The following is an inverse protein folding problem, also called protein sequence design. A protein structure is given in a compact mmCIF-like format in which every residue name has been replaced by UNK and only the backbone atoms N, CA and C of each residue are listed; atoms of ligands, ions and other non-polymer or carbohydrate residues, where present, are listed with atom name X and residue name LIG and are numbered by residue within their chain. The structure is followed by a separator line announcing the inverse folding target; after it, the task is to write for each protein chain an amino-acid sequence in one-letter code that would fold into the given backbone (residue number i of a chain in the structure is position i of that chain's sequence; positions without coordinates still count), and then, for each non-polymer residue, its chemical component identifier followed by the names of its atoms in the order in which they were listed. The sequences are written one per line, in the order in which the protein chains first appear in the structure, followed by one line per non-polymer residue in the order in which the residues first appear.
data_IF_717139025023
#
_entry.id   IF_717139025023
#
_cell.length_a   1.000
_cell.length_b   1.000
_cell.length_c   1.000
_cell.angle_alpha   90.00
_cell.angle_beta   90.00
_cell.angle_gamma   90.00
#
_symmetry.space_group_name_H-M   'P 1'
#
loop_
_entity.id
_entity.type
_entity.pdbx_description
1 polymer ?
#
# COMPACT_ATOMS: atom_id res chain seq x y z
N UNK A 1 5.41 -18.12 2.01
CA UNK A 1 5.78 -16.78 1.76
C UNK A 1 5.19 -15.82 1.94
N UNK A 2 6.10 -15.04 2.38
CA UNK A 2 5.20 -13.34 2.66
C UNK A 2 5.18 -12.53 1.63
N UNK A 3 3.76 -12.05 1.83
CA UNK A 3 2.89 -11.52 1.18
C UNK A 3 2.68 -10.11 1.52
N UNK A 4 2.61 -9.04 1.10
CA UNK A 4 2.56 -7.61 1.13
C UNK A 4 1.10 -7.33 0.27
N UNK A 5 0.36 -6.97 0.77
CA UNK A 5 -1.30 -6.78 0.75
C UNK A 5 -1.84 -5.37 0.32
N UNK A 6 -1.88 -4.97 -0.50
CA UNK A 6 -2.08 -3.45 -0.79
C UNK A 6 -3.58 -3.08 -1.15
N UNK A 7 -4.30 -3.13 -0.15
CA UNK A 7 -6.24 -2.50 0.05
C UNK A 7 -6.29 -1.38 -0.70
N UNK A 8 -7.14 -1.30 -1.53
CA UNK A 8 -7.89 -0.10 -2.12
C UNK A 8 -9.17 0.40 -1.43
N UNK A 9 -8.94 1.56 -1.78
CA UNK A 9 -10.32 2.00 -1.13
C UNK A 9 -11.76 1.86 -0.83
N UNK A 10 -12.05 0.67 -1.87
CA UNK A 10 -12.98 0.16 -2.42
C UNK A 10 -13.10 -1.16 -1.16
N UNK A 11 -12.43 -1.38 -1.03
CA UNK A 11 -12.08 -2.55 0.30
C UNK A 11 -12.42 -2.07 2.06
N UNK A 12 -12.76 -0.40 1.87
CA UNK A 12 -12.35 0.28 3.39
C UNK A 12 -13.93 1.04 2.83
N UNK A 13 -14.84 1.21 2.10
CA UNK A 13 -15.86 1.41 1.76
C UNK A 13 -17.13 0.95 1.11
N UNK A 14 -18.16 0.92 1.22
CA UNK A 14 -19.25 -0.11 0.79
C UNK A 14 -18.89 0.93 -0.93
N UNK A 15 -19.96 -0.31 -1.64
CA UNK A 15 -19.97 -0.10 -3.05
C UNK A 15 -20.24 1.47 -4.02
N UNK A 16 -21.41 1.59 -3.11
CA UNK A 16 -21.63 3.08 -3.51
C UNK A 16 -20.80 4.43 -3.42
N UNK A 17 -20.03 3.94 -2.52
CA UNK A 17 -18.46 5.01 -1.83
C UNK A 17 -19.41 5.52 -0.39
N UNK A 18 -20.30 4.91 -0.01
CA UNK A 18 -20.25 5.73 1.33
C UNK A 18 -19.51 5.36 2.37
N UNK A 19 -18.99 6.07 2.86
CA UNK A 19 -17.76 6.17 4.19
C UNK A 19 -18.17 6.31 5.38
N UNK A 20 -19.78 5.67 6.11
CA UNK A 20 -20.40 5.91 7.21
C UNK A 20 -19.70 4.35 7.79
N UNK A 21 -19.23 4.79 9.21
CA UNK A 21 -18.48 3.76 9.93
C UNK A 21 -19.39 2.28 9.94
N UNK A 22 -20.56 2.17 9.50
CA UNK A 22 -21.17 1.02 9.51
C UNK A 22 -20.53 -0.04 8.33
N UNK A 23 -20.80 0.70 7.37
CA UNK A 23 -20.57 0.62 6.13
C UNK A 23 -18.98 0.51 6.09
N UNK A 24 -18.26 1.48 6.44
CA UNK A 24 -17.14 0.75 6.35
C UNK A 24 -16.20 -0.54 6.99
N UNK A 25 -17.38 -0.73 8.25
CA UNK A 25 -16.68 -2.10 9.46
C UNK A 25 -17.21 -2.98 8.19
N UNK A 26 -18.51 -3.16 7.59
CA UNK A 26 -18.51 -4.07 6.67
C UNK A 26 -17.85 -4.61 5.56
N UNK A 27 -17.45 -3.67 4.72
CA UNK A 27 -16.35 -3.56 3.59
C UNK A 27 -15.35 -4.48 4.24
N UNK A 28 -14.07 -3.53 5.21
CA UNK A 28 -13.61 -4.45 6.38
C UNK A 28 -13.53 -5.62 6.73
N UNK A 29 -14.65 -6.22 7.01
CA UNK A 29 -15.10 -7.25 7.58
C UNK A 29 -14.98 -8.54 6.39
N UNK A 30 -15.45 -8.08 5.23
CA UNK A 30 -15.71 -8.99 4.16
C UNK A 30 -13.98 -9.07 3.69
N UNK A 31 -13.77 -7.88 3.52
CA UNK A 31 -12.00 -8.10 2.93
C UNK A 31 -11.18 -8.92 4.12
N UNK A 32 -11.19 -8.89 5.11
CA UNK A 32 -10.76 -9.99 6.55
C UNK A 32 -11.30 -11.19 6.49
N UNK A 33 -12.03 -11.69 5.58
CA UNK A 33 -12.69 -12.80 5.27
C UNK A 33 -11.23 -13.52 4.26
N UNK A 34 -11.01 -12.91 3.13
CA UNK A 34 -10.43 -13.22 1.76
C UNK A 34 -8.44 -13.66 2.64
N UNK A 35 -8.68 -12.42 3.63
CA UNK A 35 -7.19 -12.16 4.72
C UNK A 35 -7.16 -13.69 5.24
N UNK A 36 -7.84 -13.59 6.39
CA UNK A 36 -7.87 -14.75 6.71
C UNK A 36 -7.36 -15.95 6.55
N UNK A 37 -8.20 -16.41 5.36
CA UNK A 37 -7.63 -17.64 4.12
C UNK A 37 -6.66 -17.60 3.95
N UNK A 38 -5.73 -16.38 3.78
CA UNK A 38 -4.23 -16.49 3.53
C UNK A 38 -3.41 -16.51 4.35
N UNK A 39 -4.00 -16.48 5.56
CA UNK A 39 -3.28 -16.78 6.63
C UNK A 39 -3.10 -18.39 7.12
N UNK A 40 -4.35 -18.84 6.89
CA UNK A 40 -4.90 -20.08 7.40
C UNK A 40 -3.79 -21.26 6.29
N UNK A 41 -3.62 -20.47 5.20
CA UNK A 41 -3.05 -21.32 4.05
C UNK A 41 -1.44 -21.30 4.71
N UNK A 42 -0.69 -20.48 5.46
CA UNK A 42 0.69 -20.49 6.23
C UNK A 42 0.88 -19.71 5.22
N UNK A 43 0.54 -18.23 5.22
CA UNK A 43 1.03 -17.52 4.39
C UNK A 43 1.50 -16.25 5.18
N UNK A 44 2.39 -15.46 5.60
CA UNK A 44 3.05 -14.08 6.50
C UNK A 44 2.71 -13.32 5.50
N UNK A 45 1.26 -12.53 6.51
CA UNK A 45 0.64 -11.19 5.57
C UNK A 45 1.07 -10.13 6.17
N UNK A 46 1.47 -8.90 5.42
CA UNK A 46 1.60 -7.67 5.75
C UNK A 46 0.70 -6.92 5.17
N UNK A 47 -0.25 -6.12 5.60
CA UNK A 47 -1.27 -5.21 5.33
C UNK A 47 -1.16 -3.85 5.15
N UNK A 48 -1.33 -3.23 3.90
CA UNK A 48 -1.68 -1.78 3.86
C UNK A 48 -2.54 -1.26 3.58
N UNK A 49 -3.16 -0.04 3.38
CA UNK A 49 -5.10 0.47 3.06
C UNK A 49 -4.92 1.30 2.82
N UNK A 50 -5.65 1.77 1.89
CA UNK A 50 -6.38 3.49 1.39
C UNK A 50 -6.98 4.23 2.69
N UNK A 51 -7.23 5.29 2.90
CA UNK A 51 -7.83 6.32 3.68
C UNK A 51 -8.51 7.15 2.75
N UNK A 52 -8.54 7.76 1.49
CA UNK A 52 -9.22 8.48 0.67
C UNK A 52 -10.65 9.18 1.16
N UNK A 53 -11.67 8.26 1.21
CA UNK A 53 -13.03 9.00 1.81
C UNK A 53 -12.37 9.42 3.12
N UNK A 54 -11.72 8.43 3.79
CA UNK A 54 -12.02 8.76 5.42
C UNK A 54 -11.17 9.92 5.59
N UNK A 55 -9.92 10.01 4.99
CA UNK A 55 -9.35 12.12 5.43
C UNK A 55 -10.40 12.97 4.65
N UNK A 56 -10.95 12.72 3.46
CA UNK A 56 -11.82 13.32 2.74
C UNK A 56 -13.16 13.68 3.94
N UNK A 57 -13.94 12.89 4.83
CA UNK A 57 -14.77 13.28 6.10
C UNK A 57 -13.71 13.97 6.88
N UNK A 58 -12.82 13.67 7.38
CA UNK A 58 -12.28 14.59 8.47
C UNK A 58 -12.05 15.98 7.86
N UNK A 59 -11.50 16.12 6.87
CA UNK A 59 -11.18 17.55 6.36
C UNK A 59 -12.65 18.18 6.24
N UNK A 60 -13.71 17.93 5.47
CA UNK A 60 -14.81 18.53 6.15
C UNK A 60 -15.49 18.54 7.66
N UNK A 61 -15.32 17.38 8.31
CA UNK A 61 -15.48 18.10 9.72
C UNK A 61 -14.68 18.81 10.31
N UNK A 62 -13.48 19.36 9.71
CA UNK A 62 -12.22 20.26 10.34
C UNK A 62 -12.72 21.55 9.75
N UNK A 63 -13.78 21.76 8.36
CA UNK A 63 -14.28 22.41 7.64
C UNK A 63 -15.15 22.96 8.52
N UNK A 64 -16.37 22.05 9.05
CA UNK A 64 -17.49 22.70 9.48
C UNK A 64 -17.58 22.76 10.81
N UNK A 65 -16.36 22.45 11.91
CA UNK A 65 -15.74 22.90 13.26
C UNK A 65 -15.22 23.85 12.80
N UNK A 66 -14.50 24.67 12.30
CA UNK A 66 -13.33 26.12 12.54
C UNK A 66 -13.61 26.53 12.93
N UNK A 67 -15.06 27.42 12.92
CA UNK A 67 -15.21 28.02 13.98
C UNK A 67 -15.21 27.90 15.49
N UNK A 68 -15.22 27.02 15.98
CA UNK A 68 -15.51 26.47 17.21
C UNK A 68 -13.88 25.73 17.84
N UNK A 69 -12.88 24.78 17.03
CA UNK A 69 -12.34 24.54 17.37
C UNK A 69 -10.83 24.63 15.78
N UNK A 70 -10.07 24.56 15.94
CA UNK A 70 -9.40 24.96 14.88
C UNK A 70 -9.27 23.50 14.38
N UNK A 71 -8.97 23.41 13.17
CA UNK A 71 -8.76 22.69 12.23
C UNK A 71 -7.60 21.96 12.26
N UNK A 72 -6.99 20.46 12.14
CA UNK A 72 -5.69 20.15 12.56
C UNK A 72 -5.31 19.38 10.78
N UNK A 73 -4.07 19.43 11.12
CA UNK A 73 -3.40 19.69 9.93
C UNK A 73 -3.44 18.18 8.95
N UNK A 74 -2.81 17.75 7.94
CA UNK A 74 -3.52 17.00 7.01
C UNK A 74 -2.48 15.80 7.19
N UNK A 75 -1.22 15.51 7.50
CA UNK A 75 -0.74 14.66 8.12
C UNK A 75 -1.45 14.08 9.27
N UNK A 76 -1.80 14.85 10.67
CA UNK A 76 -2.74 14.20 11.62
C UNK A 76 -3.63 13.56 11.02
N UNK A 77 -4.69 14.10 10.53
CA UNK A 77 -5.55 13.60 9.08
C UNK A 77 -5.20 12.04 8.93
N UNK A 78 -3.80 11.84 8.66
CA UNK A 78 -3.57 10.86 7.63
C UNK A 78 -3.38 9.86 9.10
N UNK A 79 -2.67 10.48 10.22
CA UNK A 79 -2.25 9.37 11.71
C UNK A 79 -3.83 9.06 11.98
N UNK A 80 -4.76 9.96 12.13
CA UNK A 80 -6.29 9.37 13.02
C UNK A 80 -6.68 8.41 11.89
N UNK A 81 -6.36 8.22 10.36
CA UNK A 81 -7.32 7.58 9.65
C UNK A 81 -6.30 6.30 9.93
N UNK A 82 -4.92 6.08 10.23
CA UNK A 82 -4.45 4.97 10.27
C UNK A 82 -4.83 4.10 11.45
N UNK A 83 -5.12 4.74 12.84
CA UNK A 83 -5.54 4.21 14.00
C UNK A 83 -7.31 4.10 13.74
N UNK A 84 -7.94 4.76 12.94
CA UNK A 84 -9.37 3.90 12.87
C UNK A 84 -9.61 2.79 11.96
N UNK A 85 -8.90 2.99 10.93
CA UNK A 85 -8.82 1.66 9.90
C UNK A 85 -8.10 0.55 10.51
N UNK A 86 -6.69 0.86 11.32
CA UNK A 86 -5.89 -0.25 11.79
C UNK A 86 -6.53 -0.71 12.70
N UNK A 87 -6.88 -0.38 13.96
CA UNK A 87 -8.61 -1.03 14.76
C UNK A 87 -9.49 -1.59 14.59
N UNK A 88 -10.26 -1.18 13.22
CA UNK A 88 -11.45 -1.93 12.69
C UNK A 88 -10.82 -3.45 11.73
N UNK A 89 -9.66 -3.19 11.21
CA UNK A 89 -8.77 -4.30 10.49
C UNK A 89 -8.82 -5.63 11.68
N UNK A 90 -7.96 -5.18 12.56
CA UNK A 90 -7.59 -6.05 13.95
C UNK A 90 -8.87 -6.40 14.41
N UNK A 91 -9.66 -5.99 14.71
CA UNK A 91 -11.07 -6.26 15.13
C UNK A 91 -11.90 -7.44 14.57
N UNK A 92 -12.05 -7.22 12.85
CA UNK A 92 -12.41 -8.06 12.08
C UNK A 92 -11.55 -8.83 11.66
N UNK A 93 -10.13 -9.13 11.19
CA UNK A 93 -9.24 -9.92 11.21
C UNK A 93 -9.31 -11.34 12.02
N UNK A 94 -9.31 -10.53 13.38
CA UNK A 94 -8.98 -11.77 14.06
C UNK A 94 -10.12 -12.23 14.61
N UNK A 95 -11.50 -11.74 14.73
CA UNK A 95 -12.69 -12.60 14.45
C UNK A 95 -12.39 -13.31 13.50
N UNK A 96 -12.29 -13.09 12.37
CA UNK A 96 -11.80 -13.99 10.80
C UNK A 96 -11.07 -15.27 11.40
N UNK A 97 -10.21 -14.75 11.62
CA UNK A 97 -8.65 -15.79 12.28
C UNK A 97 -9.25 -17.26 13.41
N UNK A 98 -10.13 -16.45 14.06
CA UNK A 98 -10.85 -17.36 15.39
C UNK A 98 -11.99 -17.83 14.75
N UNK A 99 -12.35 -17.89 13.96
CA UNK A 99 -13.46 -19.22 12.91
C UNK A 99 -12.66 -19.97 12.58
N UNK A 100 -11.36 -19.34 12.03
CA UNK A 100 -10.78 -20.69 11.49
C UNK A 100 -9.39 -21.90 12.52
N UNK A 101 -9.91 -21.35 13.64
CA UNK A 101 -8.83 -21.98 14.51
C UNK A 101 -7.67 -21.59 14.40
N UNK A 102 -7.40 -19.86 14.47
CA UNK A 102 -6.50 -19.49 13.76
C UNK A 102 -5.74 -18.69 15.27
N UNK A 103 -4.80 -18.53 15.59
CA UNK A 103 -4.17 -18.10 17.11
C UNK A 103 -3.12 -17.10 16.79
N UNK A 104 -3.38 -16.39 15.13
CA UNK A 104 -2.29 -15.41 15.13
C UNK A 104 -2.71 -14.08 15.63
N UNK A 105 -1.53 -13.30 15.70
CA UNK A 105 -1.88 -12.08 16.69
C UNK A 105 -1.76 -11.04 15.69
N UNK A 106 -2.70 -10.19 15.69
CA UNK A 106 -3.18 -8.89 14.50
C UNK A 106 -2.65 -7.30 15.40
N UNK A 107 -1.39 -6.39 14.68
CA UNK A 107 -0.75 -5.43 15.27
C UNK A 107 -1.10 -4.27 13.97
N UNK A 108 -1.42 -3.71 14.81
CA UNK A 108 -1.49 -2.07 13.99
C UNK A 108 -0.62 -1.24 13.81
N UNK A 109 0.25 -0.61 13.31
CA UNK A 109 1.59 0.36 13.62
C UNK A 109 1.29 1.56 13.22
N UNK A 110 1.29 2.76 14.02
CA UNK A 110 1.42 4.04 13.60
C UNK A 110 2.44 4.31 12.79
N UNK A 111 2.54 4.49 11.17
CA UNK A 111 3.82 4.26 10.32
C UNK A 111 3.86 5.89 9.54
N UNK A 112 5.29 6.11 9.94
CA UNK A 112 5.84 7.49 9.27
C UNK A 112 6.34 7.16 8.14
N UNK A 113 6.01 7.66 6.83
CA UNK A 113 6.89 7.86 4.99
C UNK A 113 8.05 9.02 5.35
N UNK A 114 8.74 8.66 4.69
CA UNK A 114 9.84 10.29 4.85
C UNK A 114 9.93 10.35 3.30
N UNK A 115 9.69 11.65 3.23
CA UNK A 115 9.72 11.88 1.95
C UNK A 115 10.40 13.03 1.73
N UNK A 116 11.22 13.41 0.38
CA UNK A 116 11.95 14.44 0.27
C UNK A 116 11.46 15.95 0.24
N UNK A 117 11.93 17.03 0.96
CA UNK A 117 11.62 18.59 0.95
C UNK A 117 11.57 19.16 -0.57
N UNK A 118 12.39 18.98 -1.11
CA UNK A 118 12.54 19.23 -2.61
C UNK A 118 11.63 18.89 -3.11
N UNK A 119 11.08 17.35 -2.76
CA UNK A 119 10.03 17.12 -4.40
C UNK A 119 9.25 17.91 -5.21
N UNK A 120 9.38 18.01 -6.36
CA UNK A 120 8.46 19.05 -6.88
C UNK A 120 6.59 18.38 -7.07
N UNK A 121 6.53 17.77 -6.80
CA UNK A 121 4.85 17.45 -6.11
C UNK A 121 4.46 18.47 -5.12
N UNK A 122 5.49 18.97 -4.26
CA UNK A 122 5.37 20.58 -3.44
C UNK A 122 4.67 21.18 -4.25
N UNK A 123 5.64 21.60 -5.43
CA UNK A 123 5.54 22.79 -6.56
C UNK A 123 4.28 22.89 -6.87
N UNK A 124 4.11 21.35 -7.24
CA UNK A 124 2.73 21.18 -8.19
C UNK A 124 2.52 19.97 -7.40
N UNK A 125 0.72 20.36 -6.71
CA UNK A 125 0.02 19.70 -5.95
C UNK A 125 -1.01 19.21 -6.78
N UNK A 126 -1.36 17.70 -6.99
CA UNK A 126 -1.51 17.21 -8.20
C UNK A 126 -3.03 15.91 -7.59
N UNK A 127 -2.55 15.34 -6.01
CA UNK A 127 -3.32 14.62 -5.68
C UNK A 127 -4.98 15.13 -5.39
N UNK A 128 -5.96 14.74 -5.94
CA UNK A 128 -7.07 15.32 -5.60
C UNK A 128 -7.94 14.71 -3.82
N UNK A 129 -8.03 15.54 -2.92
CA UNK A 129 -8.92 15.18 -1.89
C UNK A 129 -9.69 16.10 -1.53
N UNK A 130 -10.58 15.57 -0.58
CA UNK A 130 -12.10 16.12 0.30
C UNK A 130 -13.19 15.73 -0.99
N UNK A 131 -14.31 16.61 -0.44
CA UNK A 131 -15.22 16.69 -1.18
C UNK A 131 -15.06 18.04 -2.75
N UNK A 132 -16.11 17.71 -3.39
CA UNK A 132 -16.37 19.04 -4.59
C UNK A 132 -16.81 19.77 -4.12
N UNK A 133 -16.66 21.41 -4.25
CA UNK A 133 -17.30 22.20 -4.02
C UNK A 133 -17.41 22.96 -4.82
N UNK A 134 -18.73 23.98 -5.19
CA UNK A 134 -18.73 25.26 -5.82
C UNK A 134 -17.70 26.33 -5.93
N UNK A 135 -18.07 27.02 -7.25
CA UNK A 135 -16.56 27.92 -7.53
C UNK A 135 -17.08 28.73 -6.14
N UNK A 136 -17.46 29.50 -5.94
CA UNK A 136 -17.62 30.56 -4.65
C UNK A 136 -17.25 30.29 -3.57
N UNK A 137 -17.53 28.54 -3.00
CA UNK A 137 -16.87 28.22 -1.77
C UNK A 137 -15.70 27.91 -1.80
N UNK A 138 -15.00 27.45 -3.16
CA UNK A 138 -13.73 26.93 -3.42
C UNK A 138 -12.73 28.64 -2.97
N UNK A 139 -12.94 29.67 -3.90
CA UNK A 139 -12.57 30.91 -3.76
C UNK A 139 -11.71 31.24 -2.94
N UNK A 140 -12.65 31.52 -1.90
CA UNK A 140 -12.45 31.61 -0.21
C UNK A 140 -11.47 30.96 0.22
N UNK A 141 -11.09 29.75 0.18
CA UNK A 141 -9.82 29.11 0.54
C UNK A 141 -8.69 28.78 -0.68
N UNK A 142 -8.85 29.48 -1.56
CA UNK A 142 -8.03 29.53 -2.72
C UNK A 142 -7.50 30.65 -2.10
N UNK A 143 -8.19 31.68 -1.99
CA UNK A 143 -7.88 33.41 -1.26
C UNK A 143 -6.41 32.87 0.08
N UNK A 144 -6.86 31.73 0.59
CA UNK A 144 -6.09 31.06 2.24
C UNK A 144 -5.03 30.10 1.93
N UNK A 145 -4.49 29.94 -0.27
CA UNK A 145 -3.16 29.50 -0.05
C UNK A 145 -3.67 27.90 -0.24
N UNK A 146 -5.01 27.64 -0.23
CA UNK A 146 -5.33 26.37 -0.73
C UNK A 146 -5.33 26.05 -2.32
N UNK A 147 -4.75 25.10 -2.78
CA UNK A 147 -4.77 24.86 -4.23
C UNK A 147 -5.90 24.26 -4.60
N UNK A 148 -7.12 24.94 -5.60
CA UNK A 148 -8.03 24.07 -6.11
C UNK A 148 -8.23 23.66 -7.71
N UNK A 149 -8.86 22.74 -8.03
CA UNK A 149 -8.52 22.48 -9.44
C UNK A 149 -10.21 22.60 -9.74
N UNK A 150 -10.46 23.25 -11.03
CA UNK A 150 -11.86 23.37 -11.82
C UNK A 150 -12.27 20.88 -12.10
N UNK A 151 -12.99 20.64 -12.34
CA UNK A 151 -12.98 19.61 -12.49
C UNK A 151 -14.11 19.50 -12.94
N UNK A 152 -14.86 21.00 -14.07
CA UNK A 152 -16.30 20.71 -14.85
C UNK A 152 -17.44 20.42 -14.15
N UNK A 153 -18.31 19.47 -14.57
CA UNK A 153 -19.76 19.53 -14.10
C UNK A 153 -19.35 18.69 -12.51
N UNK A 154 -18.33 18.89 -12.25
CA UNK A 154 -17.98 17.75 -10.72
C UNK A 154 -17.96 19.14 -9.90
N UNK A 155 -17.95 19.93 -10.49
CA UNK A 155 -17.04 21.28 -9.33
C UNK A 155 -15.64 21.11 -9.40
N UNK A 156 -15.21 22.43 -8.35
CA UNK A 156 -13.78 22.41 -7.74
C UNK A 156 -13.68 21.07 -6.58
N UNK A 157 -11.84 20.90 -6.73
CA UNK A 157 -11.34 20.41 -5.64
C UNK A 157 -10.15 20.49 -5.63
N UNK A 158 -10.09 20.33 -3.84
CA UNK A 158 -9.03 20.76 -3.61
C UNK A 158 -7.91 19.50 -3.75
N UNK A 159 -6.60 20.03 -4.60
CA UNK A 159 -5.36 19.48 -4.59
C UNK A 159 -4.20 19.42 -4.07
N UNK A 160 -3.22 18.66 -3.27
CA UNK A 160 -2.26 18.77 -2.33
C UNK A 160 -1.30 17.97 -3.15
N UNK A 161 0.05 18.40 -2.32
CA UNK A 161 1.17 17.34 -2.52
C UNK A 161 1.48 15.80 -2.37
N UNK A 162 1.70 15.64 -3.55
CA UNK A 162 2.13 13.63 -3.42
C UNK A 162 3.63 12.98 -3.62
N UNK A 163 4.01 14.26 -2.93
CA UNK A 163 5.90 13.10 -3.33
C UNK A 163 6.40 12.28 -3.83
N UNK A 164 7.09 11.33 -4.13
CA UNK A 164 7.85 10.22 -3.97
C UNK A 164 8.06 9.51 -2.45
N UNK A 165 7.42 8.52 -1.73
CA UNK A 165 7.85 8.02 -0.70
C UNK A 165 9.62 7.31 -1.30
N UNK A 166 10.27 8.19 0.08
CA UNK A 166 11.81 7.54 0.44
C UNK A 166 12.29 6.00 1.05
N UNK A 167 11.47 6.33 2.32
CA UNK A 167 11.37 5.41 3.60
C UNK A 167 10.62 5.16 4.44
N UNK A 168 10.08 4.24 4.56
CA UNK A 168 9.17 3.67 6.13
C UNK A 168 9.87 3.21 7.18
N UNK A 169 9.88 4.91 7.97
CA UNK A 169 10.55 4.85 9.17
C UNK A 169 10.96 3.81 10.19
N UNK A 170 9.06 3.19 10.24
CA UNK A 170 8.92 1.81 11.37
C UNK A 170 9.22 0.50 10.61
N UNK A 171 9.95 0.33 9.67
CA UNK A 171 10.06 -1.11 9.27
C UNK A 171 10.58 -1.93 10.54
N UNK A 172 11.62 -1.61 10.85
CA UNK A 172 12.29 -2.31 11.87
C UNK A 172 11.09 -2.86 13.22
N UNK A 173 10.53 -2.47 13.16
CA UNK A 173 8.96 -2.35 14.23
C UNK A 173 8.54 -3.52 13.35
N UNK A 174 7.72 -3.42 12.44
CA UNK A 174 7.72 -4.08 11.41
C UNK A 174 7.90 -5.51 11.57
N UNK A 175 9.07 -5.82 10.81
CA UNK A 175 10.05 -7.08 10.86
C UNK A 175 9.80 -7.77 12.45
N UNK A 176 10.17 -6.96 13.26
CA UNK A 176 10.15 -7.63 14.91
C UNK A 176 8.93 -8.48 15.24
N UNK A 177 7.63 -7.54 14.59
CA UNK A 177 6.29 -8.17 15.21
C UNK A 177 6.22 -9.29 13.85
N UNK A 178 6.81 -9.21 12.43
CA UNK A 178 6.65 -10.53 11.43
C UNK A 178 6.75 -11.35 12.35
N UNK A 179 8.43 -11.59 12.86
CA UNK A 179 9.84 -12.33 13.17
C UNK A 179 8.62 -12.67 14.62
N UNK A 180 7.66 -12.49 15.26
CA UNK A 180 7.15 -12.82 16.21
C UNK A 180 5.86 -13.42 15.89
N UNK A 181 5.36 -13.41 14.49
CA UNK A 181 4.78 -14.33 14.16
C UNK A 181 2.77 -13.57 13.84
N UNK A 182 3.25 -12.51 13.95
CA UNK A 182 2.12 -11.20 13.81
C UNK A 182 1.48 -11.13 12.56
N UNK A 183 0.42 -10.77 12.39
CA UNK A 183 0.07 -9.97 10.63
C UNK A 183 0.29 -8.17 11.16
N UNK A 184 0.62 -7.69 10.11
CA UNK A 184 1.18 -6.33 10.71
C UNK A 184 0.35 -5.29 9.73
N UNK A 185 0.15 -4.58 9.76
CA UNK A 185 -1.29 -3.36 9.30
C UNK A 185 -0.16 -2.08 9.44
N UNK A 186 0.29 -1.62 8.51
CA UNK A 186 1.31 -0.50 8.62
C UNK A 186 1.23 0.17 7.13
N UNK A 187 1.77 1.28 7.04
CA UNK A 187 2.14 2.39 6.03
C UNK A 187 0.42 2.94 5.66
N UNK A 188 -0.34 2.59 6.18
CA UNK A 188 -1.83 2.69 5.70
C UNK A 188 -2.18 4.59 5.50
N UNK A 189 -2.65 4.84 3.79
CA UNK A 189 -3.01 6.11 3.23
C UNK A 189 -1.80 6.37 2.62
N UNK A 190 -0.32 5.45 2.82
CA UNK A 190 1.01 5.55 1.83
C UNK A 190 1.82 6.32 3.33
N UNK A 191 1.41 5.93 4.66
CA UNK A 191 2.03 6.18 6.16
C UNK A 191 1.83 8.10 5.84
N UNK A 192 1.89 8.65 7.22
CA UNK A 192 2.46 9.90 7.69
C UNK A 192 3.54 10.59 6.98
N UNK A 193 3.13 11.27 6.37
CA UNK A 193 4.13 12.58 5.23
C UNK A 193 5.60 13.17 6.25
N UNK A 194 6.72 12.73 6.36
CA UNK A 194 7.62 13.53 7.30
C UNK A 194 8.63 14.18 6.35
N UNK A 195 9.33 15.08 6.68
CA UNK A 195 10.70 15.43 6.14
C UNK A 195 11.95 15.28 7.23
N UNK A 196 13.27 15.45 7.08
CA UNK A 196 13.97 14.97 7.97
C UNK A 196 14.48 16.86 8.25
N UNK A 197 14.17 17.41 9.39
CA UNK A 197 14.51 18.12 10.08
C UNK A 197 16.51 19.01 10.20
N UNK A 198 16.82 19.66 9.95
CA UNK A 198 18.30 20.31 9.77
C UNK A 198 19.08 19.65 11.31
N UNK A 199 18.18 19.57 12.36
CA UNK A 199 18.86 18.87 13.69
C UNK A 199 18.39 17.45 13.93
N UNK A 200 18.03 16.44 12.42
CA UNK A 200 18.08 15.34 12.58
C UNK A 200 16.66 14.83 13.17
N UNK A 201 15.93 15.50 13.61
CA UNK A 201 14.24 15.86 13.70
C UNK A 201 13.36 14.78 12.79
N UNK A 202 12.04 14.55 12.61
CA UNK A 202 11.26 14.60 11.85
C UNK A 202 10.18 15.50 12.06
N UNK A 203 9.42 16.13 10.97
CA UNK A 203 8.55 17.07 10.99
C UNK A 203 7.33 16.32 9.95
N UNK A 204 6.07 16.37 10.07
CA UNK A 204 5.07 16.05 9.65
C UNK A 204 4.54 17.50 8.46
N UNK A 205 4.14 16.76 7.58
CA UNK A 205 4.04 17.83 5.64
C UNK A 205 2.59 17.72 5.79
N UNK A 206 2.25 18.94 5.05
CA UNK A 206 1.01 18.88 4.39
C UNK A 206 1.28 18.27 2.84
N UNK A 207 0.72 16.59 2.78
CA UNK A 207 1.19 16.24 1.77
C UNK A 207 -0.03 14.80 1.63
N UNK A 208 -0.01 14.18 0.50
CA UNK A 208 -0.86 12.77 0.94
C UNK A 208 0.04 11.65 0.27
N UNK A 209 0.85 10.91 0.21
CA UNK A 209 1.68 10.04 -0.13
C UNK A 209 1.18 9.17 -1.11
N UNK A 210 1.04 8.49 -2.19
CA UNK A 210 0.31 7.46 -3.09
C UNK A 210 0.68 5.99 -2.55
N UNK A 211 -0.58 5.44 -1.58
CA UNK A 211 -0.25 4.10 -1.20
C UNK A 211 0.02 3.04 -2.00
N UNK A 212 -0.10 2.77 -3.20
CA UNK A 212 0.72 1.76 -4.35
C UNK A 212 2.61 1.70 -4.10
N UNK A 213 2.81 3.10 -4.47
CA UNK A 213 3.90 3.25 -4.23
C UNK A 213 4.98 3.45 -3.13
N UNK A 214 4.10 3.02 -2.13
CA UNK A 214 4.68 2.76 -0.28
C UNK A 214 4.32 1.28 -0.08
N UNK A 215 3.22 1.04 -0.87
CA UNK A 215 3.59 -0.37 -0.57
C UNK A 215 4.00 -1.08 -1.46
N UNK A 216 4.76 -0.86 -2.64
CA UNK A 216 6.15 -1.63 -2.76
C UNK A 216 7.17 -1.68 -2.40
N UNK A 217 7.90 -0.20 -2.08
CA UNK A 217 8.67 0.26 -1.37
C UNK A 217 8.50 -0.67 -0.09
N UNK A 218 7.85 -0.51 0.97
CA UNK A 218 7.25 -1.65 2.17
C UNK A 218 7.75 -2.78 1.80
N UNK A 219 7.04 -3.32 0.79
CA UNK A 219 7.12 -5.12 0.38
C UNK A 219 8.54 -5.13 0.27
N UNK A 220 9.54 -4.47 -0.12
CA UNK A 220 10.87 -4.66 -0.79
C UNK A 220 11.37 -4.58 0.72
N UNK A 221 10.76 -3.25 1.36
CA UNK A 221 11.85 -3.48 3.33
C UNK A 221 11.37 -4.49 4.02
N UNK A 222 10.24 -4.66 3.98
CA UNK A 222 10.08 -6.59 4.91
C UNK A 222 10.38 -7.48 4.01
N UNK A 223 10.80 -7.98 2.90
CA UNK A 223 11.42 -8.52 1.90
C UNK A 223 10.24 -9.84 1.46
N UNK A 224 8.76 -9.01 1.15
CA UNK A 224 7.96 -10.06 0.43
C UNK A 224 8.35 -10.23 -0.62
N UNK A 225 8.04 -11.56 -1.00
CA UNK A 225 7.63 -12.31 -2.25
C UNK A 225 7.06 -11.72 -3.37
N UNK A 226 5.51 -11.54 -2.96
CA UNK A 226 4.43 -11.37 -3.37
C UNK A 226 4.26 -10.02 -3.00
N UNK A 227 3.77 -8.70 -3.70
CA UNK A 227 3.29 -7.56 -3.82
C UNK A 227 1.62 -8.26 -4.43
N UNK A 228 0.59 -7.79 -3.68
CA UNK A 228 -0.10 -7.59 -4.37
C UNK A 228 -1.23 -6.24 -3.81
N UNK A 229 -2.11 -5.74 -5.21
CA UNK A 229 -2.53 -4.93 -5.48
C UNK A 229 -3.90 -5.05 -5.53
N UNK A 230 -4.19 -5.01 -4.20
CA UNK A 230 -6.22 -5.27 -4.32
C UNK A 230 -6.66 -4.11 -4.75
N UNK A 231 -7.98 -4.54 -6.13
CA UNK A 231 -8.83 -2.73 -6.53
C UNK A 231 -9.87 -3.12 -6.78
N UNK A 232 -10.53 -2.52 -7.35
CA UNK A 232 -12.13 -2.88 -7.88
C UNK A 232 -12.31 -3.36 -9.25
N UNK A 233 -10.90 -3.99 -9.86
CA UNK A 233 -11.19 -4.54 -10.95
C UNK A 233 -10.07 -6.06 -11.48
N UNK A 234 -10.68 -6.90 -11.89
CA UNK A 234 -9.59 -8.37 -12.05
C UNK A 234 -8.43 -8.25 -12.63
N UNK A 235 -8.60 -7.63 -13.69
CA UNK A 235 -6.98 -7.19 -13.92
C UNK A 235 -7.13 -5.74 -14.67
N UNK A 236 -5.76 -5.29 -15.11
CA UNK A 236 -5.55 -4.40 -15.68
C UNK A 236 -5.87 -4.59 -17.21
N UNK A 237 -6.30 -3.16 -17.74
CA UNK A 237 -6.75 -3.23 -19.33
C UNK A 237 -6.10 -2.36 -20.30
N UNK A 238 -5.63 -3.01 -21.37
CA UNK A 238 -5.16 -2.49 -22.41
C UNK A 238 -6.05 -1.49 -23.57
N UNK A 239 -5.77 -0.55 -23.83
CA UNK A 239 -7.21 -0.09 -24.62
C UNK A 239 -7.92 0.49 -24.01
N UNK A 240 -7.79 0.77 -22.57
CA UNK A 240 -9.30 1.07 -21.76
C UNK A 240 -10.27 2.06 -22.24
N UNK A 241 -11.89 1.84 -22.85
CA UNK A 241 -12.26 2.63 -23.09
C UNK A 241 -12.54 2.44 -25.22
N UNK A 242 -12.14 1.49 -25.33
CA UNK A 242 -11.97 1.43 -26.97
C UNK A 242 -12.62 -0.08 -27.04
N UNK A 243 -12.75 -0.51 -28.43
CA UNK A 243 -13.31 -1.50 -29.23
C UNK A 243 -12.03 -2.86 -28.69
N UNK A 244 -11.29 -2.31 -28.95
CA UNK A 244 -9.42 -3.49 -28.62
C UNK A 244 -9.18 -2.96 -27.18
N UNK A 245 -10.04 -3.39 -25.64
CA UNK A 245 -10.33 -3.44 -24.82
C UNK A 245 -9.72 -4.61 -24.53
N UNK A 246 -8.58 -5.01 -23.56
CA UNK A 246 -7.90 -6.49 -23.47
C UNK A 246 -7.82 -6.91 -22.11
N UNK A 247 -8.16 -7.68 -21.67
CA UNK A 247 -7.85 -7.77 -19.96
C UNK A 247 -5.76 -8.61 -19.83
N UNK A 248 -5.03 -7.45 -18.99
CA UNK A 248 -3.45 -7.93 -19.03
C UNK A 248 -3.70 -8.71 -18.00
N UNK A 249 -2.98 -10.52 -18.38
CA UNK A 249 -2.82 -11.34 -17.49
C UNK A 249 -1.68 -11.74 -16.93
N UNK A 250 -0.85 -12.56 -17.25
CA UNK A 250 0.59 -12.70 -16.94
C UNK A 250 1.26 -11.92 -18.39
N UNK A 251 2.49 -10.81 -17.94
CA UNK A 251 3.34 -10.17 -18.46
C UNK A 251 4.96 -10.08 -17.77
N UNK A 252 5.73 -10.18 -18.98
CA UNK A 252 7.25 -9.70 -17.84
C UNK A 252 6.78 -8.43 -17.98
N UNK A 253 8.15 -7.98 -16.66
CA UNK A 253 8.57 -6.22 -16.39
C UNK A 253 8.45 -5.61 -17.89
N UNK A 254 9.24 -6.46 -19.04
CA UNK A 254 9.53 -5.31 -19.94
C UNK A 254 8.37 -5.45 -20.80
N UNK A 255 7.42 -6.49 -20.62
CA UNK A 255 6.43 -6.07 -21.67
C UNK A 255 5.00 -5.36 -21.06
N UNK A 256 5.24 -5.15 -19.23
CA UNK A 256 4.51 -4.33 -19.08
C UNK A 256 4.95 -2.54 -19.05
N UNK A 257 6.39 -2.36 -19.32
CA UNK A 257 6.97 -1.33 -19.71
C UNK A 257 6.89 -0.45 -20.94
N UNK A 258 6.54 -1.32 -21.79
CA UNK A 258 6.08 -0.81 -23.36
C UNK A 258 4.55 -0.86 -23.01
N UNK A 259 3.67 -1.16 -22.58
CA UNK A 259 2.37 -1.09 -22.44
C UNK A 259 2.81 0.67 -21.74
N UNK A 260 2.82 0.54 -20.36
CA UNK A 260 3.05 1.89 -20.21
C UNK A 260 3.14 2.83 -20.80
N UNK A 261 4.60 2.60 -21.39
CA UNK A 261 5.11 3.49 -22.53
C UNK A 261 4.15 3.83 -23.60
N UNK A 262 3.22 3.14 -24.19
CA UNK A 262 2.43 3.26 -25.01
C UNK A 262 1.33 4.61 -24.46
N UNK A 263 1.40 4.43 -23.43
CA UNK A 263 0.37 4.89 -22.10
C UNK A 263 -0.91 4.71 -22.11
N UNK A 264 -1.19 3.35 -22.23
CA UNK A 264 -2.10 2.54 -22.09
C UNK A 264 -2.64 3.09 -20.25
N UNK A 265 -2.23 3.97 -19.68
CA UNK A 265 -2.34 3.68 -18.34
C UNK A 265 -2.29 4.78 -17.66
N UNK A 266 -2.29 5.92 -18.75
CA UNK A 266 -1.84 7.67 -18.60
C UNK A 266 -3.20 8.29 -18.18
N UNK A 267 -4.49 7.44 -17.87
CA UNK A 267 -5.61 8.36 -16.98
C UNK A 267 -6.18 7.31 -15.81
N UNK A 268 -6.06 7.91 -14.81
CA UNK A 268 -6.96 7.62 -13.74
C UNK A 268 -6.16 6.35 -12.60
N UNK A 269 -6.81 5.79 -11.52
CA UNK A 269 -5.92 4.98 -10.76
C UNK A 269 -4.87 4.14 -11.00
N UNK A 270 -4.80 3.66 -12.37
CA UNK A 270 -4.33 2.05 -12.68
C UNK A 270 -2.95 2.61 -12.76
N UNK A 271 -2.55 3.67 -13.60
CA UNK A 271 -1.06 4.10 -13.56
C UNK A 271 -0.24 3.81 -12.18
N UNK A 272 -0.50 5.03 -11.24
CA UNK A 272 -0.01 4.32 -9.92
C UNK A 272 0.41 2.80 -9.61
N UNK A 273 -0.41 2.30 -9.78
CA UNK A 273 -0.85 0.41 -9.11
C UNK A 273 0.14 -0.05 -9.80
N UNK A 274 0.62 -0.15 -11.87
CA UNK A 274 1.45 -0.22 -12.52
C UNK A 274 2.62 0.02 -12.22
N UNK A 275 2.74 1.31 -11.76
CA UNK A 275 4.19 1.85 -11.39
C UNK A 275 4.78 1.21 -10.72
N UNK A 276 4.13 1.14 -9.05
CA UNK A 276 4.52 0.01 -8.01
C UNK A 276 4.72 -0.86 -8.13
N UNK A 277 3.61 -1.80 -8.98
CA UNK A 277 3.63 -3.23 -9.16
C UNK A 277 4.98 -3.24 -10.26
N UNK A 278 5.61 -2.40 -11.02
CA UNK A 278 6.80 -2.46 -11.72
C UNK A 278 7.68 -2.21 -10.67
N UNK A 279 8.10 -1.11 -9.98
CA UNK A 279 9.12 -0.64 -9.18
C UNK A 279 9.61 -2.24 -8.36
N UNK A 280 8.14 -2.58 -7.62
CA UNK A 280 8.52 -4.15 -6.62
C UNK A 280 9.07 -5.27 -7.58
N UNK A 281 8.86 -5.35 -8.76
CA UNK A 281 9.08 -6.76 -9.62
C UNK A 281 10.89 -6.38 -10.03
N UNK A 282 11.19 -5.15 -10.36
CA UNK A 282 12.23 -4.18 -10.83
C UNK A 282 13.62 -4.52 -9.32
N UNK A 283 13.03 -4.18 -8.33
CA UNK A 283 13.92 -4.17 -7.30
C UNK A 283 13.80 -5.75 -6.74
N UNK A 284 13.38 -6.56 -7.45
CA UNK A 284 13.94 -8.28 -7.15
C UNK A 284 12.96 -8.99 -6.21
N UNK A 285 11.64 -8.10 -6.22
CA UNK A 285 9.95 -9.19 -5.94
C UNK A 285 9.91 -9.89 -6.95
N UNK A 286 9.57 -11.46 -6.57
CA UNK A 286 8.83 -12.33 -7.06
C UNK A 286 8.34 -11.86 -8.54
N UNK A 287 7.10 -11.36 -7.87
CA UNK A 287 6.21 -10.88 -8.69
C UNK A 287 5.47 -9.82 -8.01
N UNK A 288 4.34 -9.03 -9.08
CA UNK A 288 3.22 -7.91 -8.23
C UNK A 288 2.30 -8.30 -9.43
N UNK A 289 1.20 -8.55 -8.40
CA UNK A 289 -0.57 -9.10 -9.09
C UNK A 289 -1.46 -7.71 -8.54
N UNK A 290 -2.36 -7.47 -9.59
CA UNK A 290 -3.26 -6.61 -9.92
C UNK A 290 -4.60 -7.68 -9.76
N UNK A 291 -5.99 -7.03 -8.68
CA UNK A 291 -6.70 -7.67 -9.06
C UNK A 291 -7.92 -7.46 -8.17
N UNK A 292 -9.22 -8.11 -8.02
CA UNK A 292 -10.15 -7.51 -6.91
C UNK A 292 -9.96 -8.63 -5.98
N UNK A 293 -10.55 -8.00 -4.78
CA UNK A 293 -10.34 -8.84 -3.40
C UNK A 293 -10.82 -10.48 -3.06
N UNK A 294 -11.74 -10.66 -4.10
CA UNK A 294 -12.22 -11.41 -4.12
C UNK A 294 -11.60 -12.85 -4.69
N UNK A 295 -10.53 -12.28 -5.32
CA UNK A 295 -9.64 -13.34 -6.34
C UNK A 295 -7.85 -13.02 -5.89
N UNK A 296 -7.66 -12.78 -4.34
CA UNK A 296 -6.51 -12.84 -3.69
C UNK A 296 -5.70 -13.97 -3.65
N UNK A 297 -6.90 -14.83 -3.28
CA UNK A 297 -5.91 -16.49 -3.49
C UNK A 297 -5.35 -16.88 -4.02
N UNK A 298 -6.21 -16.84 -5.72
CA UNK A 298 -5.74 -17.29 -6.57
C UNK A 298 -4.80 -16.28 -6.98
N UNK A 299 -5.16 -14.73 -6.49
CA UNK A 299 -3.24 -14.02 -7.76
C UNK A 299 -1.93 -14.51 -6.60
N UNK A 300 -2.18 -15.21 -5.51
CA UNK A 300 -0.89 -15.10 -4.71
C UNK A 300 0.05 -16.30 -5.49
N UNK A 301 -0.64 -16.83 -5.93
CA UNK A 301 0.14 -18.14 -6.98
C UNK A 301 0.17 -17.75 -8.24
N UNK A 302 -0.42 -17.11 -9.01
CA UNK A 302 -0.29 -16.33 -10.24
C UNK A 302 -1.02 -16.46 -11.09
N UNK A 303 -2.41 -16.85 -10.76
CA UNK A 303 -3.10 -18.24 -11.47
C UNK A 303 -4.48 -17.10 -11.87
N UNK A 304 -4.93 -16.00 -11.12
CA UNK A 304 -5.80 -14.72 -11.52
C UNK A 304 -4.91 -13.48 -11.21
N UNK A 305 -5.63 -12.43 -12.07
CA UNK A 305 -5.10 -11.23 -12.03
C UNK A 305 -4.28 -10.94 -13.02
N UNK A 306 -4.02 -9.65 -13.01
CA UNK A 306 -2.78 -9.04 -13.63
C UNK A 306 -1.53 -9.29 -12.96
N UNK A 307 -1.20 -10.25 -13.52
CA UNK A 307 0.78 -10.63 -12.76
C UNK A 307 1.47 -10.41 -13.63
N UNK A 308 2.32 -9.14 -13.03
CA UNK A 308 3.90 -8.60 -13.10
C UNK A 308 4.88 -9.94 -12.95
N UNK A 309 5.77 -10.08 -13.63
CA UNK A 309 7.28 -11.14 -12.96
C UNK A 309 8.16 -10.84 -13.82
N UNK A 310 9.43 -11.03 -13.12
CA UNK A 310 10.78 -10.81 -13.64
C UNK A 310 11.16 -12.30 -15.18
N UNK A 311 11.20 -11.32 -16.09
CA UNK A 311 11.97 -11.95 -16.74
C UNK A 311 12.59 -13.89 -16.50
N UNK A 312 12.88 -14.52 -17.50
CA UNK A 312 13.42 -16.17 -17.24
C UNK A 312 14.99 -15.64 -16.74
N UNK A 313 15.64 -14.85 -16.65
CA UNK A 313 17.41 -14.44 -16.41
C UNK A 313 17.56 -14.40 -14.66
N UNK A 314 16.28 -14.28 -14.01
CA UNK A 314 16.10 -13.66 -12.91
C UNK A 314 15.78 -15.32 -12.12
N UNK A 315 15.11 -16.15 -12.64
CA UNK A 315 15.41 -17.64 -11.54
C UNK A 315 16.62 -18.38 -11.37
N UNK A 316 17.77 -17.92 -12.04
CA UNK A 316 18.61 -18.81 -12.40
C UNK A 316 19.75 -18.29 -10.98
N UNK A 317 19.41 -16.92 -10.49
CA UNK A 317 20.73 -16.88 -9.49
C UNK A 317 20.20 -17.02 -8.34
N UNK A 318 18.72 -17.02 -7.95
CA UNK A 318 18.20 -17.79 -6.42
C UNK A 318 18.62 -19.10 -6.11
N UNK A 319 18.77 -19.79 -7.14
CA UNK A 319 19.12 -21.38 -6.62
C UNK A 319 20.46 -21.49 -6.62
N UNK A 320 21.47 -20.77 -6.56
CA UNK A 320 22.56 -21.32 -6.11
C UNK A 320 23.42 -21.12 -5.10
N UNK A 321 22.93 -20.19 -4.13
CA UNK A 321 23.02 -20.05 -3.04
C UNK A 321 22.75 -20.85 -1.36
N UNK A 322 22.66 -22.47 -1.65
CA UNK A 322 22.68 -23.79 -1.03
C UNK A 322 23.13 -24.90 -1.17
N UNK A 323 24.64 -24.67 -0.94
CA UNK A 323 25.22 -26.01 -1.09
C UNK A 323 25.91 -25.28 0.44
N UNK A 324 25.50 -26.62 1.42
CA UNK A 324 26.95 -26.68 2.54
C UNK A 324 28.00 -27.64 2.12
N UNK A 325 29.12 -26.89 2.71
CA UNK A 325 30.27 -27.63 2.85
C UNK A 325 30.21 -28.11 3.60
N UNK A 326 30.30 -29.83 3.38
CA UNK A 326 30.26 -30.40 4.43
C UNK A 326 32.00 -30.64 5.02
N UNK A 327 32.30 -30.09 5.37
CA UNK A 327 33.73 -30.76 6.34
C UNK A 327 33.85 -32.23 7.15
N UNK A 328 34.70 -32.75 6.04
CA UNK A 328 35.08 -34.06 6.66
C UNK A 328 36.50 -33.96 7.80
N UNK A 329 35.76 -34.13 9.12
CA UNK A 329 36.90 -34.15 10.13
C UNK A 329 37.86 -35.54 9.78
N UNK A 330 39.05 -35.20 9.63
CA UNK A 330 40.06 -36.33 9.93
C UNK A 330 40.48 -36.09 11.35
N UNK A 331 40.48 -38.12 11.81
CA UNK A 331 41.13 -37.76 13.37
C UNK A 331 42.16 -38.64 13.04
N UNK A 332 42.65 -37.65 13.65
CA UNK A 332 44.46 -38.00 14.04
C UNK A 332 44.52 -38.21 15.44
N UNK A 333 44.64 -40.22 15.37
CA UNK A 333 45.07 -40.03 16.73
C UNK A 333 46.90 -40.22 16.58
N UNK A 334 47.09 -39.54 18.10
CA UNK A 334 48.65 -39.81 18.55
C UNK A 334 48.03 -40.14 19.85
N UNK A 335 48.73 -41.16 20.31
CA UNK A 335 49.33 -41.50 21.66
C UNK A 335 50.15 -41.01 22.36
N UNK A 336 50.14 -41.11 23.69
CA UNK A 336 51.74 -41.10 24.50
C UNK A 336 51.63 -39.47 25.28
N UNK A 337 51.90 -39.40 26.46
CA UNK A 337 52.89 -40.25 27.96
C UNK A 337 53.00 -39.22 28.85
N UNK A 338 52.44 -39.72 30.03
CA UNK A 338 53.38 -39.49 31.44
C UNK A 338 54.20 -37.95 31.79
N UNK A 339 53.57 -37.53 32.75
CA UNK A 339 54.02 -37.17 34.17
C UNK A 339 52.70 -36.66 34.74
#
# INVERSE_FOLDING_TARGET
MRVLLALGGNAMSAADGSATPVAQQAAIAGAMESVAGLIAAGHEVVITHGNGPQVGNLLVKNELAAAVVPPVPLDWCGAQTQATIGFTIINALERSLARRGCATGVSAIITRTRVDEDDPGFADPTKPIGRFLPHDQAKGLIEHGQVWQDRGEKGWRRMVASPAPLEVLETGAVLTLIAAGHVVVAAGGGGIPVVRDPDGGMSGVEAVIDKDLTAALLARSVGADVLVIATDVDHAIIGYGTAAAEPIRTVTLEEMREYAAAGHFASGSMGPKIAAAMQFVDQGGQRAVITSLEHIEAAITGKFGTVIQGGAAFRSSSAQSSSPQSHSSQSHSSQNNER
#
